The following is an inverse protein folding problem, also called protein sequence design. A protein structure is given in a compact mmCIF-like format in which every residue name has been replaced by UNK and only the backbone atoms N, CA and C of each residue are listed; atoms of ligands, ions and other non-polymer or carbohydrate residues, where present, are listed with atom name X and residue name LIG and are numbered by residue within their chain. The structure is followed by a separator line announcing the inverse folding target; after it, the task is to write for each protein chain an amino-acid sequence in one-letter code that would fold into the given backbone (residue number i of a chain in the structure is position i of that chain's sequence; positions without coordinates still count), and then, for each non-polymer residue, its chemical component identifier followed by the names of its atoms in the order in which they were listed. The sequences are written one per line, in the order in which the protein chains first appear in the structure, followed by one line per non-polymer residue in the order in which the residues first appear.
data_IF_197588537104
#
_entry.id   IF_197588537104
#
_cell.length_a   1.000
_cell.length_b   1.000
_cell.length_c   1.000
_cell.angle_alpha   90.00
_cell.angle_beta   90.00
_cell.angle_gamma   90.00
#
_symmetry.space_group_name_H-M   'P 1'
#
loop_
_entity.id
_entity.type
_entity.pdbx_description
1 polymer ?
#
# COMPACT_ATOMS: atom_id res chain seq x y z
N UNK A 1 0.51 -3.34 0.50
CA UNK A 1 1.58 -3.24 0.06
C UNK A 1 3.12 -2.73 1.11
N UNK A 2 2.30 -1.83 1.91
CA UNK A 2 3.29 -1.18 3.18
C UNK A 2 3.41 -2.17 4.29
N UNK A 3 2.54 -3.28 4.40
CA UNK A 3 2.22 -3.86 5.25
C UNK A 3 3.10 -5.27 5.22
N UNK A 4 3.38 -5.77 3.69
CA UNK A 4 4.42 -6.78 3.40
C UNK A 4 5.84 -6.82 3.81
N UNK A 5 6.77 -7.52 4.65
CA UNK A 5 8.45 -7.01 5.41
C UNK A 5 8.95 -7.62 3.72
N UNK A 6 8.46 -8.27 3.07
CA UNK A 6 9.43 -8.41 2.17
C UNK A 6 9.79 -6.87 1.24
N UNK A 7 8.47 -5.77 0.98
CA UNK A 7 8.76 -4.88 0.25
C UNK A 7 9.67 -3.60 1.08
N UNK A 8 10.91 -3.44 0.35
CA UNK A 8 11.90 -2.31 0.64
C UNK A 8 11.60 -1.33 0.53
N UNK A 9 10.93 -0.89 -0.57
CA UNK A 9 10.94 0.47 -1.08
C UNK A 9 9.92 0.25 -1.67
N UNK A 10 9.01 2.03 -1.91
CA UNK A 10 7.71 2.27 -2.88
C UNK A 10 8.25 3.47 -3.41
N UNK A 11 8.36 3.74 -4.74
CA UNK A 11 8.85 4.71 -5.26
C UNK A 11 6.88 5.20 -6.23
N UNK A 12 6.59 6.07 -5.47
CA UNK A 12 5.78 6.85 -6.28
C UNK A 12 5.73 8.07 -7.52
N UNK A 13 4.96 7.71 -8.74
CA UNK A 13 5.30 8.52 -9.88
C UNK A 13 6.52 8.24 -10.76
N UNK A 14 6.95 7.29 -10.34
CA UNK A 14 8.19 7.09 -10.88
C UNK A 14 8.09 7.24 -12.40
N UNK A 15 9.20 8.05 -13.11
CA UNK A 15 9.22 8.95 -14.07
C UNK A 15 10.10 7.59 -15.04
N UNK A 16 9.67 7.36 -15.99
CA UNK A 16 9.73 6.36 -17.50
C UNK A 16 10.78 7.21 -18.13
N UNK A 17 12.12 6.62 -17.82
CA UNK A 17 13.17 7.62 -18.78
C UNK A 17 14.18 6.34 -18.96
N UNK A 18 14.69 6.65 -20.22
CA UNK A 18 14.84 8.01 -21.00
C UNK A 18 13.99 8.14 -21.64
N UNK A 19 13.30 9.45 -22.38
CA UNK A 19 11.85 9.70 -22.97
C UNK A 19 12.47 9.53 -24.15
N UNK A 20 13.24 9.28 -25.60
CA UNK A 20 13.52 8.47 -26.11
C UNK A 20 13.12 6.83 -26.29
N UNK A 21 13.37 6.21 -25.17
CA UNK A 21 12.75 5.09 -25.08
C UNK A 21 11.35 5.17 -25.32
N UNK A 22 10.50 5.52 -24.66
CA UNK A 22 8.83 5.76 -24.15
C UNK A 22 8.67 6.18 -25.82
N UNK A 23 9.01 7.10 -26.60
CA UNK A 23 8.88 7.62 -27.92
C UNK A 23 8.89 6.57 -28.98
N UNK A 24 10.17 5.80 -28.61
CA UNK A 24 10.71 4.82 -29.99
C UNK A 24 9.66 3.39 -29.65
N UNK A 25 8.62 3.42 -28.19
CA UNK A 25 8.14 2.47 -28.48
C UNK A 25 6.52 2.98 -28.75
N UNK A 26 6.45 4.04 -28.53
CA UNK A 26 5.39 4.60 -28.94
C UNK A 26 4.95 4.14 -30.83
N UNK A 27 6.15 4.96 -31.12
CA UNK A 27 6.48 4.91 -32.82
C UNK A 27 5.83 3.31 -33.19
N UNK A 28 6.66 2.42 -32.60
CA UNK A 28 6.72 0.95 -32.85
C UNK A 28 4.91 0.56 -32.32
N UNK A 29 4.50 0.71 -31.57
CA UNK A 29 2.68 0.49 -31.54
C UNK A 29 1.94 0.88 -31.96
N UNK A 30 2.49 1.96 -33.06
CA UNK A 30 1.49 2.92 -33.91
C UNK A 30 0.44 3.92 -32.84
N UNK A 31 1.37 3.88 -31.59
CA UNK A 31 0.18 4.92 -30.69
C UNK A 31 0.56 6.41 -30.36
N UNK A 32 0.22 7.03 -30.33
CA UNK A 32 0.30 8.65 -30.23
C UNK A 32 0.93 9.24 -29.04
N UNK A 33 2.15 9.32 -28.74
CA UNK A 33 2.94 9.76 -27.46
C UNK A 33 2.14 10.97 -27.08
N UNK A 34 1.90 10.84 -25.39
CA UNK A 34 1.65 11.94 -24.24
C UNK A 34 2.57 13.07 -24.73
N UNK A 35 1.75 14.48 -24.98
CA UNK A 35 3.01 15.69 -25.57
C UNK A 35 1.93 17.29 -24.53
N UNK A 36 2.50 17.73 -24.57
CA UNK A 36 2.13 19.08 -23.56
C UNK A 36 1.07 20.04 -24.02
N UNK A 37 0.19 19.95 -23.55
CA UNK A 37 -1.24 20.44 -24.68
C UNK A 37 -0.49 22.16 -25.13
N UNK A 38 0.64 23.02 -24.20
CA UNK A 38 0.85 24.30 -24.46
C UNK A 38 1.74 24.30 -25.80
N UNK A 39 3.01 23.28 -25.29
CA UNK A 39 4.43 23.35 -26.13
C UNK A 39 4.08 22.38 -27.04
N UNK A 40 3.72 21.21 -27.19
CA UNK A 40 3.37 20.23 -27.77
C UNK A 40 4.71 18.96 -27.95
N UNK A 41 5.06 20.07 -27.02
CA UNK A 41 6.53 18.78 -26.62
C UNK A 41 6.12 17.36 -26.07
N UNK A 42 6.79 15.89 -26.41
CA UNK A 42 6.46 14.87 -25.60
C UNK A 42 6.74 15.08 -23.79
N UNK A 43 5.96 14.38 -23.41
CA UNK A 43 6.34 14.52 -21.57
C UNK A 43 6.46 13.52 -21.28
N UNK A 44 7.41 13.41 -20.36
CA UNK A 44 8.01 12.36 -19.29
C UNK A 44 6.92 11.20 -18.95
N UNK A 45 6.63 10.06 -19.25
CA UNK A 45 5.52 9.44 -18.63
C UNK A 45 5.89 9.14 -16.82
N UNK A 46 5.10 8.66 -16.48
CA UNK A 46 5.13 8.41 -15.30
C UNK A 46 4.11 6.62 -14.71
N UNK A 47 5.49 5.84 -14.30
CA UNK A 47 4.25 4.67 -13.32
C UNK A 47 3.79 4.79 -11.95
N UNK A 48 2.32 4.55 -11.42
CA UNK A 48 1.86 5.32 -10.24
C UNK A 48 3.11 5.04 -9.63
N UNK A 49 3.17 3.17 -9.07
CA UNK A 49 4.08 2.66 -8.36
C UNK A 49 5.49 1.97 -8.88
N UNK A 50 6.54 2.28 -8.50
CA UNK A 50 7.53 1.13 -8.30
C UNK A 50 8.16 0.51 -7.06
N UNK A 51 7.98 -0.78 -6.68
CA UNK A 51 8.61 -1.66 -5.76
C UNK A 51 9.75 -2.33 -5.83
N UNK A 52 9.90 -2.04 -4.42
CA UNK A 52 11.62 -2.33 -4.44
C UNK A 52 10.99 -3.71 -3.46
N UNK A 53 11.47 -5.16 -4.11
CA UNK A 53 11.04 -6.23 -3.26
C UNK A 53 12.13 -7.09 -2.57
N UNK A 54 12.36 -7.54 -1.74
CA UNK A 54 13.32 -8.38 -0.92
C UNK A 54 12.93 -9.88 -1.78
N UNK A 55 13.46 -10.60 -2.20
CA UNK A 55 13.20 -12.07 -2.41
C UNK A 55 14.76 -12.96 -2.18
N UNK A 56 14.29 -13.86 -1.18
CA UNK A 56 15.88 -14.51 -0.68
C UNK A 56 16.70 -13.60 -0.55
N UNK A 57 17.77 -13.70 -1.26
CA UNK A 57 19.13 -13.28 -1.24
C UNK A 57 19.26 -12.32 -2.88
N UNK A 58 17.88 -11.90 -3.34
CA UNK A 58 17.84 -11.07 -4.76
C UNK A 58 17.19 -9.83 -4.32
N UNK A 59 17.11 -9.22 -4.92
CA UNK A 59 16.37 -7.75 -5.36
C UNK A 59 15.39 -7.88 -6.44
N UNK A 60 13.46 -7.75 -6.32
CA UNK A 60 13.36 -7.60 -7.36
C UNK A 60 12.68 -6.23 -7.75
N UNK A 61 12.41 -5.80 -9.01
CA UNK A 61 11.71 -4.89 -9.04
C UNK A 61 10.23 -5.01 -9.77
N UNK A 62 9.04 -4.37 -9.69
CA UNK A 62 7.88 -4.60 -9.61
C UNK A 62 6.92 -3.13 -9.60
N UNK A 63 6.44 -2.92 -11.34
CA UNK A 63 5.35 -1.38 -11.02
C UNK A 63 4.47 -2.18 -11.43
N UNK A 64 3.98 -1.04 -10.95
CA UNK A 64 1.97 -1.07 -10.68
C UNK A 64 1.57 0.10 -11.39
N UNK A 65 0.63 -0.16 -12.12
CA UNK A 65 -0.50 1.09 -12.77
C UNK A 65 -1.53 1.27 -11.77
N UNK A 66 -1.97 1.86 -11.43
CA UNK A 66 -3.00 2.04 -10.67
C UNK A 66 -4.29 2.91 -11.50
N UNK A 67 -5.36 2.17 -11.52
CA UNK A 67 -6.46 2.99 -12.63
C UNK A 67 -7.79 2.26 -12.51
N UNK A 68 -8.87 3.50 -11.84
CA UNK A 68 -10.19 2.81 -12.11
C UNK A 68 -10.42 2.14 -13.15
N UNK A 69 -11.38 0.82 -13.14
CA UNK A 69 -11.70 0.24 -14.17
C UNK A 69 -12.52 1.20 -14.79
N UNK A 70 -13.42 2.27 -14.59
CA UNK A 70 -14.29 3.14 -15.09
C UNK A 70 -13.61 4.07 -15.64
N UNK A 71 -12.19 4.30 -15.84
CA UNK A 71 -11.36 5.39 -16.33
C UNK A 71 -10.68 4.71 -17.06
N UNK A 72 -10.63 3.51 -18.06
CA UNK A 72 -9.85 2.77 -19.14
C UNK A 72 -10.25 3.12 -20.22
N UNK A 73 -10.44 4.29 -20.65
CA UNK A 73 -10.79 5.20 -21.99
C UNK A 73 -9.54 4.00 -22.95
N UNK A 74 -9.69 4.05 -23.90
CA UNK A 74 -8.76 3.64 -25.67
C UNK A 74 -7.42 4.29 -25.35
N UNK A 75 -7.78 5.73 -25.10
CA UNK A 75 -6.34 6.38 -24.87
C UNK A 75 -5.89 6.60 -23.63
N UNK A 76 -6.49 5.75 -22.43
CA UNK A 76 -5.54 5.52 -20.76
C UNK A 76 -5.01 4.14 -21.44
N UNK A 77 -5.80 3.26 -22.09
CA UNK A 77 -4.86 2.28 -22.31
C UNK A 77 -3.67 1.97 -23.49
N UNK A 78 -4.00 2.91 -24.09
CA UNK A 78 -2.96 3.21 -25.24
C UNK A 78 -1.58 3.28 -24.16
N UNK A 79 -1.36 4.73 -23.19
CA UNK A 79 -0.64 4.85 -22.70
C UNK A 79 -0.20 3.38 -21.66
N UNK A 80 -0.82 3.11 -21.48
CA UNK A 80 -0.45 1.78 -20.63
C UNK A 80 0.01 1.40 -21.36
N UNK A 81 0.11 0.78 -22.42
CA UNK A 81 1.02 -0.19 -23.42
C UNK A 81 2.04 0.25 -23.36
N UNK A 82 2.29 1.42 -23.78
CA UNK A 82 3.57 2.16 -23.50
C UNK A 82 4.54 1.66 -22.67
N UNK A 83 3.72 1.93 -21.21
CA UNK A 83 4.39 1.65 -20.14
C UNK A 83 4.72 -0.03 -19.72
N UNK A 84 3.88 -0.68 -20.56
CA UNK A 84 3.84 -2.14 -20.22
C UNK A 84 5.12 -2.43 -21.24
N UNK A 85 5.41 -2.20 -21.83
CA UNK A 85 6.29 -2.50 -23.26
C UNK A 85 7.72 -2.31 -22.55
N UNK A 86 7.60 -0.73 -22.11
CA UNK A 86 9.19 0.07 -21.60
C UNK A 86 9.37 -1.14 -19.80
N UNK A 87 8.72 -1.35 -19.71
CA UNK A 87 9.15 -2.63 -18.48
C UNK A 87 9.10 -3.64 -18.99
N UNK A 88 8.63 -4.32 -19.84
CA UNK A 88 8.88 -5.19 -20.31
C UNK A 88 10.40 -5.91 -21.36
N UNK A 89 11.10 -4.87 -21.36
CA UNK A 89 12.24 -4.45 -22.41
C UNK A 89 12.91 -4.73 -20.93
N UNK A 90 13.12 -3.62 -19.66
CA UNK A 90 13.81 -4.10 -18.45
C UNK A 90 13.60 -5.45 -17.70
N UNK A 91 13.07 -6.70 -18.25
CA UNK A 91 12.57 -7.48 -17.92
C UNK A 91 11.71 -7.19 -16.32
N UNK A 92 11.29 -6.44 -15.78
CA UNK A 92 10.41 -5.83 -14.89
C UNK A 92 9.07 -6.26 -14.84
N UNK A 93 8.65 -6.28 -13.49
CA UNK A 93 7.03 -7.26 -13.74
C UNK A 93 6.25 -6.12 -13.80
N UNK A 94 5.37 -5.60 -15.01
CA UNK A 94 4.42 -4.91 -14.85
C UNK A 94 2.80 -4.99 -14.62
N UNK A 95 2.22 -4.44 -13.83
CA UNK A 95 0.90 -4.97 -13.66
C UNK A 95 -0.48 -3.96 -13.41
N UNK A 96 -1.27 -3.84 -14.29
CA UNK A 96 -2.30 -2.83 -13.73
C UNK A 96 -3.18 -3.12 -12.49
N UNK A 97 -3.51 -2.57 -11.96
CA UNK A 97 -4.40 -2.74 -10.73
C UNK A 97 -5.49 -1.76 -10.71
N UNK A 98 -6.68 -2.07 -10.74
CA UNK A 98 -8.15 -1.65 -10.72
C UNK A 98 -9.17 -1.96 -9.06
N UNK A 99 -9.48 -1.02 -8.86
CA UNK A 99 -10.22 -0.80 -7.42
C UNK A 99 -10.78 -2.73 -7.64
N UNK A 100 -11.44 -3.27 -7.95
CA UNK A 100 -11.86 -4.51 -8.67
C UNK A 100 -11.04 -5.82 -7.59
N UNK A 101 -9.57 -5.42 -7.86
CA UNK A 101 -8.54 -6.55 -7.11
C UNK A 101 -8.40 -5.80 -5.47
N UNK A 102 -8.75 -4.72 -5.68
CA UNK A 102 -8.68 -4.20 -4.11
C UNK A 102 -9.35 -4.72 -3.20
N UNK A 103 -9.43 -5.53 -1.96
CA UNK A 103 -9.39 -5.56 -0.58
C UNK A 103 -10.30 -4.80 0.16
N UNK A 104 -11.12 -4.22 0.03
CA UNK A 104 -11.73 -3.11 0.96
C UNK A 104 -12.23 -3.22 2.30
N UNK A 105 -12.32 -4.64 2.33
CA UNK A 105 -12.06 -5.04 3.99
C UNK A 105 -10.54 -4.83 4.71
N UNK A 106 -9.50 -5.14 3.84
CA UNK A 106 -7.97 -4.97 3.87
C UNK A 106 -7.71 -2.94 4.46
N UNK A 107 -8.21 -2.82 3.06
CA UNK A 107 -7.90 -0.98 3.24
C UNK A 107 -8.78 -0.32 4.68
N UNK A 108 -10.53 -0.62 4.66
CA UNK A 108 -10.61 -0.33 5.77
C UNK A 108 -9.67 -0.59 7.43
N UNK A 109 -9.25 -1.99 7.67
CA UNK A 109 -8.69 -2.54 8.31
C UNK A 109 -7.16 -1.52 8.71
N UNK A 110 -6.65 -1.20 7.39
CA UNK A 110 -5.21 -0.14 7.72
C UNK A 110 -5.57 0.71 7.72
N UNK A 111 -6.67 1.82 7.53
CA UNK A 111 -7.10 2.71 7.69
C UNK A 111 -7.48 3.10 9.26
N UNK A 112 -8.13 2.00 9.75
CA UNK A 112 -8.58 1.70 11.36
C UNK A 112 -7.27 2.08 12.11
N UNK A 113 -6.45 1.42 11.56
CA UNK A 113 -4.72 0.97 11.98
C UNK A 113 -3.81 2.10 12.05
N UNK A 114 -4.26 2.77 11.32
CA UNK A 114 -3.22 4.00 10.66
C UNK A 114 -3.36 5.04 11.49
N UNK A 115 -4.85 5.36 11.95
CA UNK A 115 -5.29 6.39 12.55
C UNK A 115 -4.95 5.94 14.06
N UNK A 116 -4.54 4.78 14.42
CA UNK A 116 -3.89 4.57 16.17
C UNK A 116 -2.09 4.50 15.82
N UNK A 117 -1.78 4.56 14.99
CA UNK A 117 -0.42 4.67 14.85
C UNK A 117 0.17 5.57 15.82
N UNK A 118 -0.31 7.23 15.72
CA UNK A 118 0.05 8.12 16.52
C UNK A 118 -0.90 9.03 17.34
N UNK A 119 -0.73 7.87 18.66
CA UNK A 119 -1.73 7.85 19.50
C UNK A 119 -0.80 8.91 20.61
N UNK A 120 -0.80 10.32 20.91
CA UNK A 120 -0.01 10.87 21.87
C UNK A 120 -1.06 10.71 23.30
N UNK A 121 -2.20 10.15 23.48
CA UNK A 121 -2.49 9.94 24.31
C UNK A 121 -2.62 8.62 25.05
N UNK A 122 -1.66 7.70 24.76
CA UNK A 122 -1.33 6.40 25.45
C UNK A 122 -0.41 6.70 25.50
N UNK A 123 -0.12 6.62 27.92
CA UNK A 123 0.99 6.40 28.55
C UNK A 123 1.34 4.95 27.82
N UNK A 124 2.78 5.20 27.95
CA UNK A 124 3.88 3.77 27.75
C UNK A 124 3.85 3.16 28.88
N UNK A 125 3.61 3.85 30.16
CA UNK A 125 3.87 3.26 31.10
C UNK A 125 1.87 1.78 30.87
N UNK A 126 1.23 2.71 30.72
CA UNK A 126 -0.15 1.77 31.08
C UNK A 126 0.49 0.57 29.81
N UNK A 127 1.42 0.97 28.63
CA UNK A 127 1.17 0.43 27.81
C UNK A 127 1.70 -1.41 28.04
N UNK A 128 2.98 -0.95 28.91
CA UNK A 128 3.69 -2.02 29.40
C UNK A 128 3.18 -3.24 29.91
N UNK A 129 2.10 -2.28 31.06
CA UNK A 129 1.81 -2.83 32.09
C UNK A 129 0.88 -3.88 31.80
N UNK A 130 -0.33 -3.36 30.63
CA UNK A 130 -1.15 -4.11 30.06
C UNK A 130 -0.98 -5.20 29.12
N UNK A 131 0.29 -5.08 29.03
CA UNK A 131 0.52 -5.60 27.48
C UNK A 131 0.43 -7.77 27.35
N UNK A 132 1.18 -7.61 28.35
CA UNK A 132 1.37 -9.34 28.45
C UNK A 132 -0.13 -10.15 29.10
N UNK A 133 -0.99 -9.34 30.10
CA UNK A 133 -2.13 -9.08 30.24
C UNK A 133 -3.69 -9.50 29.10
N UNK A 134 -3.43 -8.49 28.38
CA UNK A 134 -3.83 -8.53 26.88
C UNK A 134 -3.52 -9.43 25.70
N UNK A 135 -2.18 -9.84 25.99
CA UNK A 135 -1.54 -10.45 24.73
C UNK A 135 -2.46 -11.95 25.45
N UNK A 136 -2.30 -12.56 26.54
CA UNK A 136 -2.52 -13.77 27.29
C UNK A 136 -4.56 -13.68 27.16
N UNK A 137 -5.07 -12.45 27.33
CA UNK A 137 -6.07 -12.58 27.07
C UNK A 137 -7.03 -13.32 25.71
N UNK A 138 -6.14 -12.42 24.94
CA UNK A 138 -6.34 -12.49 23.39
C UNK A 138 -6.05 -13.83 22.92
N UNK A 139 -5.04 -14.83 23.38
CA UNK A 139 -4.72 -15.40 22.95
C UNK A 139 -5.38 -16.41 23.44
N UNK A 140 -6.22 -16.88 24.76
CA UNK A 140 -6.59 -17.70 25.40
C UNK A 140 -8.55 -17.56 25.20
N UNK A 141 -8.74 -16.25 24.24
CA UNK A 141 -10.38 -16.05 24.14
C UNK A 141 -10.33 -16.75 22.56
N UNK A 142 -11.82 -17.26 22.06
CA UNK A 142 -12.03 -18.01 21.19
C UNK A 142 -13.35 -16.64 20.41
N UNK A 143 -13.33 -15.46 21.77
CA UNK A 143 -14.52 -14.49 21.95
C UNK A 143 -14.00 -13.26 20.99
N UNK A 144 -14.99 -12.74 20.18
CA UNK A 144 -14.71 -11.61 18.74
C UNK A 144 -13.66 -10.56 20.20
N UNK A 145 -12.05 -9.83 19.16
CA UNK A 145 -11.61 -9.01 19.99
C UNK A 145 -11.70 -7.69 20.90
N UNK A 146 -12.90 -7.04 20.34
CA UNK A 146 -13.79 -6.08 20.55
C UNK A 146 -14.79 -6.23 21.90
N UNK A 147 -14.94 -8.31 22.55
CA UNK A 147 -15.78 -8.55 23.66
C UNK A 147 -14.26 -8.72 24.68
N UNK A 148 -13.39 -8.97 24.24
CA UNK A 148 -12.24 -9.65 24.76
C UNK A 148 -11.45 -8.05 25.00
N UNK A 149 -11.05 -7.20 24.47
CA UNK A 149 -10.86 -5.88 24.65
C UNK A 149 -11.53 -5.29 25.97
N UNK A 150 -13.07 -5.41 25.80
CA UNK A 150 -14.00 -4.69 26.52
C UNK A 150 -14.31 -4.89 27.83
N UNK A 151 -13.77 -6.83 27.90
CA UNK A 151 -13.86 -7.40 29.13
C UNK A 151 -12.66 -7.27 30.19
N UNK A 152 -11.77 -6.45 29.28
CA UNK A 152 -10.45 -6.38 30.00
C UNK A 152 -10.86 -4.67 30.53
N UNK A 153 -11.12 -3.83 29.56
CA UNK A 153 -11.53 -2.35 30.09
C UNK A 153 -12.65 -2.66 31.44
N UNK A 154 -13.21 -3.34 31.23
CA UNK A 154 -13.92 -3.94 32.98
C UNK A 154 -13.23 -3.91 33.99
N UNK A 155 -12.53 -5.38 33.92
CA UNK A 155 -11.50 -5.86 34.62
C UNK A 155 -10.60 -5.04 35.55
N UNK A 156 -10.03 -3.56 34.68
CA UNK A 156 -9.13 -2.85 34.62
C UNK A 156 -9.42 -1.81 35.21
N UNK A 157 -10.47 -1.45 35.13
CA UNK A 157 -11.75 -0.12 35.75
C UNK A 157 -11.15 0.75 34.68
N UNK A 158 -10.71 0.60 33.75
CA UNK A 158 -10.76 1.80 32.21
C UNK A 158 -11.80 2.45 31.62
N UNK A 159 -11.66 3.10 31.05
CA UNK A 159 -12.36 3.81 30.53
C UNK A 159 -12.92 2.99 28.87
N UNK A 160 -14.33 2.32 28.51
CA UNK A 160 -14.82 1.72 27.37
C UNK A 160 -13.56 1.84 26.32
N UNK A 161 -13.09 1.14 25.37
CA UNK A 161 -12.28 0.79 24.43
C UNK A 161 -10.99 1.26 24.40
N UNK A 162 -10.39 1.66 25.87
CA UNK A 162 -8.76 1.48 26.28
C UNK A 162 -7.95 0.47 25.71
N UNK A 163 -8.24 -0.62 25.94
CA UNK A 163 -8.03 -1.36 25.57
C UNK A 163 -7.58 -1.76 24.50
N UNK A 164 -8.94 -1.56 23.69
CA UNK A 164 -8.78 -1.65 22.07
C UNK A 164 -8.02 -0.60 21.21
N UNK A 165 -7.67 0.39 22.29
CA UNK A 165 -6.66 1.62 21.46
C UNK A 165 -5.53 0.81 21.85
N UNK A 166 -4.89 0.81 23.10
CA UNK A 166 -3.59 -0.47 23.06
C UNK A 166 -3.48 -1.25 21.85
N UNK A 167 -4.33 -2.12 21.67
CA UNK A 167 -4.13 -3.58 21.01
C UNK A 167 -3.93 -2.87 19.38
N UNK A 168 -4.40 -1.77 19.32
CA UNK A 168 -4.47 -0.99 17.93
C UNK A 168 -3.16 -0.50 17.88
N UNK A 169 -2.35 0.35 18.53
CA UNK A 169 -1.31 1.24 18.73
C UNK A 169 -0.29 -0.05 18.19
N UNK A 170 0.08 -0.97 19.31
CA UNK A 170 1.01 -2.38 19.32
C UNK A 170 0.81 -2.82 18.17
N UNK A 171 -0.17 -3.29 17.21
CA UNK A 171 -0.22 -3.74 15.58
C UNK A 171 0.18 -3.11 14.83
N UNK A 172 -0.56 -1.38 14.84
CA UNK A 172 0.22 -0.57 13.92
C UNK A 172 1.69 0.00 14.06
N UNK A 173 1.63 -0.30 14.92
CA UNK A 173 3.80 -0.22 14.96
C UNK A 173 4.37 -1.46 15.10
N UNK A 174 3.94 -2.34 14.99
CA UNK A 174 4.72 -3.52 14.60
C UNK A 174 5.35 -4.20 15.76
N UNK A 175 4.57 -3.96 16.67
CA UNK A 175 4.96 -4.87 18.26
C UNK A 175 4.38 -6.03 18.74
N UNK A 176 3.09 -6.37 17.98
CA UNK A 176 2.47 -7.33 17.86
C UNK A 176 2.08 -7.92 16.29
#
# INVERSE_FOLDING_TARGET
MEWSEQVIDIREQFPLLPLDKTLYIAQKLDIKHPTDPKNKLPIIMTTDMLLTVKQEESIKFIAHSIKPSNKLTKRVVEKLQIEKEFFKDQKIEWALITERQINYNLVRNVEWLHNAKNNDKLSNHHINSLEDNLYCAIQQSEKPLAKVTREQDELFGLPSGYCMQIVKYLIANRYW
#
